data_IF_345416791291
#
_entry.id   IF_345416791291
#
_cell.length_a   1.000
_cell.length_b   1.000
_cell.length_c   1.000
_cell.angle_alpha   90.00
_cell.angle_beta   90.00
_cell.angle_gamma   90.00
#
_symmetry.space_group_name_H-M   'P 1'
#
loop_
_entity.id
_entity.type
_entity.pdbx_description
1 polymer ?
#
# COMPACT_ATOMS: atom_id res chain seq x y z
N UNK A 1 -36.15 1.98 17.34
CA UNK A 1 -35.12 2.13 18.49
C UNK A 1 -34.49 2.13 18.43
N UNK A 2 -34.13 0.81 19.14
CA UNK A 2 -32.78 0.31 19.21
C UNK A 2 -31.88 -0.27 17.60
N UNK A 3 -32.52 -0.31 16.46
CA UNK A 3 -31.84 -0.94 15.41
C UNK A 3 -31.52 0.77 14.70
N UNK A 4 -32.28 2.10 14.87
CA UNK A 4 -31.68 3.18 14.61
C UNK A 4 -30.53 3.81 15.08
N UNK A 5 -30.33 2.94 16.49
CA UNK A 5 -29.08 3.24 17.15
C UNK A 5 -27.84 2.73 16.26
N UNK A 6 -27.92 1.53 16.06
CA UNK A 6 -27.21 0.99 15.37
C UNK A 6 -26.77 1.34 14.03
N UNK A 7 -27.95 1.92 13.10
CA UNK A 7 -27.44 2.65 12.03
C UNK A 7 -26.92 3.88 12.19
N UNK A 8 -27.36 4.57 12.75
CA UNK A 8 -26.63 6.10 13.27
C UNK A 8 -25.41 5.86 13.93
N UNK A 9 -25.15 5.08 15.03
CA UNK A 9 -24.18 4.85 15.76
C UNK A 9 -24.14 6.00 16.77
N UNK A 10 -25.37 6.63 16.95
CA UNK A 10 -25.44 7.53 17.97
C UNK A 10 -26.73 7.25 19.14
N UNK A 11 -26.61 7.65 20.12
CA UNK A 11 -27.58 7.30 21.00
C UNK A 11 -27.46 9.04 21.58
N UNK A 12 -28.87 9.02 21.79
CA UNK A 12 -29.07 10.34 22.21
C UNK A 12 -28.24 10.26 24.18
N UNK A 13 -27.99 11.06 24.99
CA UNK A 13 -27.31 10.84 26.57
C UNK A 13 -28.42 11.19 27.43
N UNK A 14 -29.43 11.67 27.15
CA UNK A 14 -30.97 11.23 28.25
C UNK A 14 -31.87 10.12 28.24
N UNK A 15 -31.83 9.56 26.95
CA UNK A 15 -32.27 8.07 26.38
C UNK A 15 -31.48 7.07 26.91
N UNK A 16 -30.08 7.53 26.95
CA UNK A 16 -28.88 6.53 27.24
C UNK A 16 -28.25 6.27 29.01
N UNK A 17 -28.76 7.60 29.99
CA UNK A 17 -29.05 7.41 31.04
C UNK A 17 -30.22 6.80 31.88
N UNK A 18 -31.72 6.60 31.12
CA UNK A 18 -32.88 5.85 31.18
C UNK A 18 -32.33 4.71 31.23
N UNK A 19 -31.66 4.08 30.23
CA UNK A 19 -31.21 2.70 30.08
C UNK A 19 -31.27 2.10 31.02
N UNK A 20 -31.49 0.92 31.31
CA UNK A 20 -30.79 -0.13 32.60
C UNK A 20 -29.13 -0.66 32.07
N UNK A 21 -28.32 -0.56 33.24
CA UNK A 21 -26.96 -1.16 33.17
C UNK A 21 -26.77 -2.15 32.34
N UNK A 22 -27.48 -3.60 32.47
CA UNK A 22 -27.43 -4.43 31.52
C UNK A 22 -27.63 -4.10 30.15
N UNK A 23 -28.88 -3.64 29.41
CA UNK A 23 -29.32 -2.67 28.39
C UNK A 23 -28.18 -2.38 27.87
N UNK A 24 -27.13 -1.39 28.78
CA UNK A 24 -26.03 -0.12 28.20
C UNK A 24 -25.01 -1.45 27.98
N UNK A 25 -24.88 -2.07 28.46
CA UNK A 25 -24.09 -3.18 27.99
C UNK A 25 -24.50 -3.80 26.81
N UNK A 26 -25.37 -4.51 26.44
CA UNK A 26 -25.72 -5.08 25.10
C UNK A 26 -26.00 -4.07 24.39
N UNK A 27 -26.01 -2.75 24.65
CA UNK A 27 -25.46 -1.73 23.10
C UNK A 27 -24.67 -1.66 22.91
N UNK A 28 -23.73 -1.48 23.91
CA UNK A 28 -22.52 -0.68 24.04
C UNK A 28 -21.52 -2.37 22.74
N UNK A 29 -21.86 -3.43 23.60
CA UNK A 29 -21.64 -4.36 22.69
C UNK A 29 -21.69 -4.74 21.44
N UNK A 30 -22.92 -4.58 20.80
CA UNK A 30 -24.07 -4.27 19.47
C UNK A 30 -23.14 -3.17 18.68
N UNK A 31 -22.79 -1.96 19.32
CA UNK A 31 -22.31 -1.05 18.72
C UNK A 31 -21.09 -1.20 18.29
N UNK A 32 -20.32 -1.97 19.23
CA UNK A 32 -18.87 -1.75 18.97
C UNK A 32 -18.60 -3.67 17.36
N UNK A 33 -19.77 -4.35 17.96
CA UNK A 33 -19.57 -5.37 16.95
C UNK A 33 -19.94 -4.71 15.43
N UNK A 34 -20.56 -4.01 15.48
CA UNK A 34 -21.36 -2.60 14.03
C UNK A 34 -19.93 -2.24 13.66
N UNK A 35 -19.01 -1.77 14.45
CA UNK A 35 -18.03 -0.83 14.53
C UNK A 35 -16.92 -1.57 13.31
N UNK A 36 -16.49 -2.69 14.38
CA UNK A 36 -15.55 -3.50 13.61
C UNK A 36 -16.18 -4.13 12.11
N UNK A 37 -17.29 -4.54 12.34
CA UNK A 37 -18.42 -4.90 10.60
C UNK A 37 -18.06 -4.02 9.53
N UNK A 38 -18.41 -2.49 9.95
CA UNK A 38 -18.41 -1.24 9.01
C UNK A 38 -16.79 -0.91 8.74
N UNK A 39 -15.53 -1.01 9.50
CA UNK A 39 -14.63 -0.91 10.19
C UNK A 39 -13.63 -2.17 8.29
N UNK A 40 -13.76 -3.71 8.91
CA UNK A 40 -13.47 -4.70 8.07
C UNK A 40 -13.92 -4.46 6.51
N UNK A 41 -15.52 -3.76 6.57
CA UNK A 41 -15.98 -3.97 5.42
C UNK A 41 -15.32 -2.81 4.30
N UNK A 42 -15.32 -1.20 4.90
CA UNK A 42 -14.27 -0.50 4.83
C UNK A 42 -12.80 -1.25 4.38
N UNK A 43 -11.56 -1.51 5.48
CA UNK A 43 -10.69 -2.33 4.74
C UNK A 43 -10.92 -3.43 3.83
N UNK A 44 -11.82 -3.74 3.52
CA UNK A 44 -12.11 -4.96 2.97
C UNK A 44 -12.13 -4.43 1.18
N UNK A 45 -13.17 -3.03 1.25
CA UNK A 45 -13.34 -2.43 0.04
C UNK A 45 -11.91 -1.50 -0.28
N UNK A 46 -11.09 -1.18 1.20
CA UNK A 46 -9.83 -0.32 0.59
C UNK A 46 -8.74 -1.04 0.25
N UNK A 47 -8.69 -2.34 0.19
CA UNK A 47 -7.61 -3.62 -0.28
C UNK A 47 -8.44 -4.24 -1.51
N UNK A 48 -10.10 -4.05 -1.75
CA UNK A 48 -9.94 -4.35 -2.90
C UNK A 48 -9.72 -3.26 -3.84
N UNK A 49 -10.22 -2.20 -3.63
CA UNK A 49 -9.70 -0.96 -4.34
C UNK A 49 -8.48 -0.14 -4.77
N UNK A 50 -7.72 -1.10 -3.59
CA UNK A 50 -6.45 -0.64 -4.01
C UNK A 50 -6.39 -1.46 -5.08
N UNK A 51 -6.45 0.04 -6.27
CA UNK A 51 -5.78 -0.53 -7.83
C UNK A 51 -4.36 -1.64 -7.20
N UNK A 52 -4.12 -2.94 -7.65
CA UNK A 52 -3.16 -3.44 -7.98
C UNK A 52 -2.42 -2.18 -8.49
N UNK A 53 -1.65 -1.35 -7.59
CA UNK A 53 -0.63 -0.58 -7.58
C UNK A 53 0.45 -1.39 -9.49
N UNK A 54 -0.22 -1.16 -10.30
CA UNK A 54 0.69 -1.49 -11.29
C UNK A 54 2.32 -1.56 -11.02
N UNK A 55 2.79 -2.93 -10.92
CA UNK A 55 4.13 -2.92 -10.49
C UNK A 55 4.49 -1.84 -12.09
N UNK A 56 4.53 -0.62 -12.17
CA UNK A 56 5.70 0.32 -12.41
C UNK A 56 6.67 -0.21 -11.28
N UNK A 57 7.78 -0.55 -11.97
CA UNK A 57 9.23 -0.03 -11.16
C UNK A 57 9.33 0.99 -10.86
N UNK A 58 8.06 1.82 -9.82
CA UNK A 58 8.15 2.83 -9.52
C UNK A 58 9.98 2.63 -8.41
N UNK A 59 10.60 3.33 -8.62
CA UNK A 59 11.83 3.27 -7.61
C UNK A 59 11.79 3.34 -6.12
N UNK A 60 11.81 1.83 -5.68
CA UNK A 60 12.11 2.23 -4.35
C UNK A 60 12.41 2.64 -3.35
N UNK A 61 12.76 3.46 -3.07
CA UNK A 61 13.71 4.53 -1.92
C UNK A 61 13.49 3.72 -0.46
N UNK A 62 14.55 2.75 -0.75
CA UNK A 62 15.18 2.18 1.10
C UNK A 62 15.95 3.57 1.44
N UNK A 63 15.07 4.26 2.54
CA UNK A 63 15.94 5.16 3.82
C UNK A 63 16.66 4.36 4.39
N UNK A 64 18.46 4.53 4.18
CA UNK A 64 18.97 4.66 5.17
C UNK A 64 19.67 5.20 6.39
N UNK A 65 19.35 5.15 7.42
CA UNK A 65 20.16 5.69 8.72
C UNK A 65 21.46 5.87 9.11
N UNK A 66 21.47 7.69 8.58
CA UNK A 66 23.50 7.82 8.42
C UNK A 66 23.77 7.57 9.56
N UNK A 67 25.36 7.47 10.23
CA UNK A 67 25.99 7.44 11.59
C UNK A 67 25.73 8.58 12.44
N UNK A 68 24.75 9.93 11.76
CA UNK A 68 24.15 11.07 12.64
C UNK A 68 23.03 10.85 13.04
N UNK A 69 22.09 9.48 12.83
CA UNK A 69 20.73 9.22 13.06
C UNK A 69 19.92 10.31 11.94
N UNK A 70 20.49 10.90 11.31
CA UNK A 70 19.51 11.67 9.94
C UNK A 70 19.60 10.67 8.69
N UNK A 71 18.75 10.60 8.10
CA UNK A 71 18.26 10.45 6.70
C UNK A 71 19.20 10.44 5.66
N UNK A 72 19.98 9.70 5.12
CA UNK A 72 21.13 9.80 4.02
C UNK A 72 20.10 9.12 2.62
N UNK A 73 20.45 9.99 1.86
CA UNK A 73 19.74 9.38 0.43
C UNK A 73 20.67 9.52 -0.70
N UNK A 74 21.50 8.83 -1.26
CA UNK A 74 22.09 8.49 -2.13
C UNK A 74 21.59 8.41 -3.91
N UNK A 75 21.97 9.28 -4.43
CA UNK A 75 21.16 9.22 -5.91
C UNK A 75 22.43 8.50 -6.52
N UNK A 76 22.05 7.68 -7.92
CA UNK A 76 22.98 7.03 -7.99
C UNK A 76 23.31 7.55 -9.54
N UNK A 77 24.48 8.07 -9.92
CA UNK A 77 25.00 9.14 -10.74
C UNK A 77 24.97 10.41 -9.89
N UNK A 78 25.05 10.99 -8.90
CA UNK A 78 25.33 12.33 -8.68
C UNK A 78 26.83 12.39 -8.04
N UNK A 79 27.62 11.16 -8.17
CA UNK A 79 28.67 11.42 -7.41
C UNK A 79 29.89 11.15 -8.82
N UNK A 80 30.91 11.88 -7.76
CA UNK A 80 32.41 12.76 -9.03
C UNK A 80 32.78 11.54 -9.96
N UNK A 81 32.69 10.28 -8.65
CA UNK A 81 33.05 8.66 -8.60
C UNK A 81 32.21 7.85 -10.09
N UNK A 82 30.65 7.87 -9.88
CA UNK A 82 29.85 7.02 -10.54
C UNK A 82 29.47 7.84 -11.81
N UNK A 83 29.37 6.71 -12.77
CA UNK A 83 28.88 6.32 -13.76
C UNK A 83 27.75 6.84 -13.90
N UNK A 84 27.06 8.37 -14.61
CA UNK A 84 25.59 9.06 -15.10
C UNK A 84 25.00 7.65 -15.25
N UNK A 85 24.09 7.85 -14.79
CA UNK A 85 22.46 7.11 -14.76
C UNK A 85 21.84 6.60 -16.36
N UNK A 86 22.27 7.85 -16.85
CA UNK A 86 21.86 7.30 -17.99
C UNK A 86 22.85 6.59 -19.16
N UNK A 87 24.10 6.83 -18.33
CA UNK A 87 25.07 6.33 -19.32
C UNK A 87 24.80 4.68 -18.96
N UNK A 88 24.69 4.09 -17.36
CA UNK A 88 24.19 2.60 -17.34
C UNK A 88 22.99 2.18 -17.83
N UNK A 89 22.22 3.01 -18.00
CA UNK A 89 20.77 2.50 -18.63
C UNK A 89 21.16 2.53 -20.03
N UNK A 90 21.84 3.17 -20.69
CA UNK A 90 22.13 3.01 -22.34
C UNK A 90 22.86 1.57 -22.00
N UNK A 91 24.06 1.45 -21.30
CA UNK A 91 25.01 -0.16 -21.27
C UNK A 91 23.63 -1.50 -21.19
N UNK A 92 22.68 -1.27 -20.46
CA UNK A 92 21.70 -2.43 -19.83
C UNK A 92 20.93 -2.74 -21.17
N UNK A 93 20.43 -1.21 -21.74
CA UNK A 93 19.66 -1.46 -23.13
C UNK A 93 20.12 -2.31 -24.06
N UNK A 94 21.54 -1.70 -24.44
CA UNK A 94 22.49 -2.39 -25.36
C UNK A 94 22.45 -3.85 -25.54
N UNK A 95 22.81 -4.07 -24.28
CA UNK A 95 23.04 -5.62 -23.94
C UNK A 95 21.62 -6.65 -24.37
N UNK A 96 20.55 -5.67 -23.69
CA UNK A 96 19.51 -6.76 -23.98
C UNK A 96 18.55 -6.46 -25.42
N UNK A 97 19.29 -5.65 -26.27
CA UNK A 97 18.80 -5.61 -27.85
C UNK A 97 20.36 -6.52 -28.11
N UNK A 98 21.58 -7.07 -27.66
CA UNK A 98 22.07 -7.81 -28.16
C UNK A 98 21.51 -9.36 -27.95
N UNK A 99 21.06 -9.26 -26.93
CA UNK A 99 20.47 -11.13 -26.09
C UNK A 99 19.61 -10.87 -27.02
N UNK A 100 18.25 -10.21 -27.21
CA UNK A 100 17.47 -10.42 -28.27
C UNK A 100 17.94 -10.77 -29.41
N UNK A 101 18.84 -10.24 -30.27
CA UNK A 101 19.37 -10.30 -31.61
C UNK A 101 19.89 -11.58 -31.96
N UNK A 102 20.31 -12.34 -30.53
CA UNK A 102 21.17 -13.28 -30.84
C UNK A 102 19.71 -14.74 -30.65
N UNK A 103 18.71 -14.20 -29.57
CA UNK A 103 17.79 -15.47 -29.29
C UNK A 103 17.69 -15.48 -31.05
N UNK A 104 16.85 -14.39 -31.85
CA UNK A 104 16.16 -14.54 -33.07
C UNK A 104 16.74 -15.29 -34.12
N UNK A 105 18.06 -14.87 -34.22
CA UNK A 105 19.64 -15.54 -35.11
C UNK A 105 19.15 -17.05 -34.81
N UNK A 106 19.35 -17.32 -33.29
CA UNK A 106 19.26 -18.79 -33.02
C UNK A 106 17.87 -19.36 -33.37
N UNK A 107 16.64 -18.74 -33.48
CA UNK A 107 15.63 -19.07 -33.59
C UNK A 107 15.45 -18.98 -34.84
N UNK A 108 15.80 -18.63 -35.81
CA UNK A 108 15.67 -18.55 -37.04
C UNK A 108 16.30 -20.07 -38.11
N UNK A 109 17.70 -20.16 -36.97
CA UNK A 109 18.31 -21.49 -37.48
C UNK A 109 18.24 -22.49 -37.05
N UNK A 110 16.96 -22.77 -35.75
CA UNK A 110 16.76 -23.59 -35.79
C UNK A 110 15.03 -24.55 -36.47
N UNK A 111 14.71 -23.61 -37.47
CA UNK A 111 13.87 -23.70 -38.70
C UNK A 111 14.22 -24.26 -39.98
#
# INVERSE_FOLDING_TARGET
>A
MLKQILSDMYVDPELLAELSEEQKQILFFKMRQEQVRRWKEREAVATALKPALKKDHGKSVQWKLGADGDVWVWVMGEHILDKPYDFLCGEILAERVRQQSLQQVEAIRLV
#
